data_IF_967806525094
#
_entry.id   IF_967806525094
#
_cell.length_a   1.000
_cell.length_b   1.000
_cell.length_c   1.000
_cell.angle_alpha   90.00
_cell.angle_beta   90.00
_cell.angle_gamma   90.00
#
_symmetry.space_group_name_H-M   'P 1'
#
loop_
_entity.id
_entity.type
_entity.pdbx_description
1 polymer ?
#
# COMPACT_ATOMS: atom_id res chain seq x y z
N UNK A 1 -38.42 11.88 21.99
CA UNK A 1 -38.30 10.89 22.85
C UNK A 1 -39.25 9.73 22.49
N UNK A 2 -37.79 9.10 22.09
CA UNK A 2 -38.55 7.38 21.92
C UNK A 2 -38.74 6.42 23.22
N UNK A 3 -40.22 6.02 22.95
CA UNK A 3 -40.74 5.47 24.19
C UNK A 3 -39.52 3.72 25.03
N UNK A 4 -39.02 4.07 26.13
CA UNK A 4 -38.45 3.04 26.68
C UNK A 4 -39.32 2.54 27.22
N UNK A 5 -39.31 1.13 26.49
CA UNK A 5 -40.32 -0.27 26.76
C UNK A 5 -40.05 -0.63 28.14
N UNK A 6 -40.99 -0.96 29.22
CA UNK A 6 -40.68 -1.16 30.70
C UNK A 6 -40.43 -2.46 31.00
N UNK A 7 -39.82 -3.34 29.74
CA UNK A 7 -39.43 -4.82 29.73
C UNK A 7 -38.37 -5.14 29.15
N UNK A 8 -37.17 -4.91 29.84
CA UNK A 8 -35.97 -5.57 29.09
C UNK A 8 -35.68 -6.79 29.13
N UNK A 9 -36.30 -7.17 27.86
CA UNK A 9 -36.09 -8.64 27.57
C UNK A 9 -34.73 -8.68 26.91
N UNK A 10 -34.37 -7.74 26.21
CA UNK A 10 -32.77 -7.79 25.24
C UNK A 10 -31.97 -7.07 26.28
N UNK A 11 -31.60 -7.36 27.41
CA UNK A 11 -30.68 -6.53 28.30
C UNK A 11 -29.78 -7.61 28.39
N UNK A 12 -28.29 -6.77 28.05
CA UNK A 12 -27.17 -7.97 27.85
C UNK A 12 -26.89 -8.41 29.15
N UNK A 13 -26.18 -10.11 29.26
CA UNK A 13 -25.99 -10.47 29.97
C UNK A 13 -24.68 -9.95 30.89
N UNK A 14 -24.11 -8.79 30.20
CA UNK A 14 -22.98 -8.87 30.95
C UNK A 14 -23.19 -7.46 31.52
N UNK A 15 -22.61 -6.86 32.65
CA UNK A 15 -22.86 -5.50 33.20
C UNK A 15 -21.65 -4.34 31.65
N UNK A 16 -22.40 -3.41 32.10
CA UNK A 16 -21.46 -2.36 31.27
C UNK A 16 -19.52 -2.17 32.31
N UNK A 17 -19.35 -2.84 33.42
CA UNK A 17 -18.18 -2.46 34.52
C UNK A 17 -18.16 -4.13 34.01
N UNK A 18 -18.38 -5.51 33.99
CA UNK A 18 -17.95 -6.15 33.36
C UNK A 18 -17.69 -6.53 31.89
N UNK A 19 -18.15 -6.03 31.17
CA UNK A 19 -17.56 -6.01 29.76
C UNK A 19 -15.94 -4.96 30.09
N UNK A 20 -16.43 -3.94 30.46
CA UNK A 20 -15.18 -3.02 30.96
C UNK A 20 -13.93 -3.77 31.01
N UNK A 21 -14.18 -4.60 32.09
CA UNK A 21 -13.15 -5.69 33.05
C UNK A 21 -12.59 -6.92 31.78
N UNK A 22 -13.60 -7.28 31.32
CA UNK A 22 -13.17 -8.27 30.59
C UNK A 22 -12.67 -7.58 29.52
N UNK A 23 -13.16 -6.28 28.55
CA UNK A 23 -12.01 -6.09 27.79
C UNK A 23 -10.66 -5.54 28.19
N UNK A 24 -10.27 -4.87 29.35
CA UNK A 24 -9.27 -4.90 29.53
C UNK A 24 -8.44 -5.76 30.25
N UNK A 25 -8.92 -7.09 30.64
CA UNK A 25 -8.41 -8.00 30.69
C UNK A 25 -7.57 -9.02 29.66
N UNK A 26 -8.58 -8.79 28.12
CA UNK A 26 -8.81 -9.92 27.05
C UNK A 26 -8.20 -8.28 26.01
N UNK A 27 -7.63 -7.58 26.47
CA UNK A 27 -6.67 -6.90 25.56
C UNK A 27 -7.80 -6.42 24.05
N UNK A 28 -9.03 -7.03 23.88
CA UNK A 28 -9.63 -7.39 23.01
C UNK A 28 -11.11 -5.55 22.86
N UNK A 29 -10.82 -5.16 21.87
CA UNK A 29 -12.10 -3.93 21.73
C UNK A 29 -11.18 -2.81 22.10
N UNK A 30 -12.32 -1.81 22.30
CA UNK A 30 -11.84 -0.24 22.12
C UNK A 30 -11.46 -0.15 23.75
N UNK A 31 -10.43 0.01 24.40
CA UNK A 31 -10.18 0.55 25.72
C UNK A 31 -9.65 2.43 25.58
N UNK A 32 -10.36 2.65 26.77
CA UNK A 32 -9.38 4.15 26.87
C UNK A 32 -8.74 3.91 28.30
N UNK A 33 -7.17 4.52 27.77
CA UNK A 33 -6.52 4.50 29.31
C UNK A 33 -5.56 5.40 29.13
N UNK A 34 -5.27 6.24 30.28
CA UNK A 34 -4.28 6.76 30.62
C UNK A 34 -2.93 6.65 30.14
N UNK A 35 -2.26 6.76 29.14
CA UNK A 35 -0.66 6.23 29.34
C UNK A 35 0.18 7.63 29.90
N UNK A 36 1.11 6.51 30.52
CA UNK A 36 2.48 7.01 31.01
C UNK A 36 3.52 7.77 30.31
N UNK A 37 4.28 8.55 31.16
CA UNK A 37 5.41 9.02 30.60
C UNK A 37 6.16 8.05 29.23
N UNK A 38 6.48 6.44 29.71
CA UNK A 38 7.17 5.82 29.31
C UNK A 38 6.36 5.46 27.25
N UNK A 39 5.09 5.67 27.62
CA UNK A 39 4.37 5.84 26.29
C UNK A 39 4.55 6.68 25.28
N UNK A 40 5.25 7.50 25.68
CA UNK A 40 5.45 8.87 25.05
C UNK A 40 7.21 8.93 24.43
N UNK A 41 7.71 8.89 23.22
CA UNK A 41 9.13 9.14 22.60
C UNK A 41 9.52 10.30 23.28
N UNK A 42 11.14 9.95 23.85
CA UNK A 42 11.92 11.03 24.65
C UNK A 42 12.29 12.10 22.92
N UNK A 43 12.51 13.32 23.36
CA UNK A 43 13.11 14.17 22.37
C UNK A 43 14.18 13.81 22.09
N UNK A 44 15.29 13.56 22.53
CA UNK A 44 16.25 12.74 21.55
C UNK A 44 16.96 11.47 21.44
N UNK A 45 15.39 10.56 21.12
CA UNK A 45 14.74 9.29 20.64
C UNK A 45 14.94 9.42 19.14
N UNK A 46 15.29 8.64 18.32
CA UNK A 46 14.83 8.04 16.98
C UNK A 46 13.70 8.15 16.36
N UNK A 47 13.17 8.54 15.41
CA UNK A 47 11.24 8.07 14.96
C UNK A 47 11.41 6.80 14.35
N UNK A 48 12.44 6.41 14.21
CA UNK A 48 12.27 4.77 13.72
C UNK A 48 12.99 3.69 14.41
N UNK A 49 14.35 4.21 15.03
CA UNK A 49 14.66 3.00 15.98
C UNK A 49 13.73 2.80 17.60
N UNK A 50 13.47 4.16 17.94
CA UNK A 50 12.97 4.67 19.38
C UNK A 50 14.05 4.63 19.85
N UNK A 51 15.32 4.48 19.63
CA UNK A 51 16.68 4.80 20.23
C UNK A 51 17.40 5.87 20.28
N UNK A 52 17.93 6.42 21.55
CA UNK A 52 18.93 7.44 21.60
C UNK A 52 19.52 7.44 20.40
N UNK A 53 19.57 8.45 19.62
CA UNK A 53 20.38 8.61 18.70
C UNK A 53 21.94 9.32 18.85
N UNK A 54 22.49 8.39 17.91
CA UNK A 54 24.06 8.53 18.07
C UNK A 54 24.46 9.99 17.39
N UNK A 55 23.45 9.94 16.16
CA UNK A 55 23.96 10.89 14.90
C UNK A 55 22.72 11.11 14.78
N UNK A 56 22.31 12.34 15.14
CA UNK A 56 20.82 13.24 15.07
C UNK A 56 21.02 13.71 14.09
N UNK A 57 19.64 12.89 13.10
CA UNK A 57 19.72 14.40 12.23
C UNK A 57 18.10 14.76 11.84
N UNK A 58 17.49 15.94 11.60
CA UNK A 58 16.19 16.11 11.57
C UNK A 58 15.45 16.44 10.85
N UNK A 59 14.16 16.33 10.17
CA UNK A 59 13.42 16.81 9.20
C UNK A 59 13.06 17.89 8.96
N UNK A 60 13.15 19.13 8.07
CA UNK A 60 12.47 20.07 8.01
C UNK A 60 10.75 19.98 8.77
N UNK A 61 10.27 19.35 9.15
CA UNK A 61 8.95 18.97 9.67
C UNK A 61 10.20 18.85 11.56
N UNK A 62 10.79 19.03 11.42
CA UNK A 62 11.01 18.56 13.30
C UNK A 62 11.03 17.44 13.71
N UNK A 63 11.09 15.85 12.62
CA UNK A 63 11.22 14.89 13.45
C UNK A 63 12.70 14.08 13.45
N UNK A 64 13.24 13.80 14.20
CA UNK A 64 14.47 13.44 14.90
C UNK A 64 14.60 12.11 14.17
N UNK A 65 15.71 11.78 13.60
CA UNK A 65 16.20 10.27 12.97
C UNK A 65 17.92 10.37 13.68
N UNK A 66 17.83 8.94 13.52
CA UNK A 66 19.60 8.73 13.36
C UNK A 66 19.94 8.29 12.01
N UNK A 67 21.14 8.93 11.78
CA UNK A 67 21.84 9.01 10.36
C UNK A 67 21.60 7.87 9.50
N UNK A 68 22.37 6.66 10.43
CA UNK A 68 22.27 5.29 10.39
C UNK A 68 20.53 4.61 9.40
N UNK A 69 19.82 4.94 10.53
CA UNK A 69 18.30 4.30 10.24
C UNK A 69 17.72 5.50 8.80
N UNK A 70 17.88 6.84 9.03
CA UNK A 70 16.63 7.25 7.91
C UNK A 70 17.73 7.15 6.71
N UNK A 71 18.95 6.81 6.34
CA UNK A 71 19.57 6.38 5.36
C UNK A 71 19.31 5.37 4.98
N UNK A 72 19.13 4.35 6.18
CA UNK A 72 18.96 2.51 5.57
C UNK A 72 17.10 3.11 4.43
N UNK A 73 16.36 3.24 5.57
CA UNK A 73 15.24 3.52 4.89
C UNK A 73 15.12 4.00 3.79
N UNK A 74 15.99 5.25 3.12
CA UNK A 74 15.69 5.64 1.69
C UNK A 74 16.66 4.79 1.01
N UNK A 75 17.05 4.51 1.31
CA UNK A 75 17.79 3.19 0.69
C UNK A 75 16.69 2.19 0.18
N UNK A 76 15.94 1.84 1.04
CA UNK A 76 15.17 0.34 0.97
C UNK A 76 14.04 0.90 -0.07
N UNK A 77 13.96 2.18 0.31
CA UNK A 77 12.53 2.66 -0.63
C UNK A 77 13.03 2.83 -2.07
N UNK A 78 14.20 2.74 -2.74
CA UNK A 78 14.71 3.50 -3.36
C UNK A 78 14.76 1.75 -4.36
N UNK A 79 15.11 0.93 -3.39
CA UNK A 79 15.23 -0.12 -4.34
C UNK A 79 13.78 -1.03 -4.22
N UNK A 80 13.18 -0.77 -3.69
CA UNK A 80 10.92 -1.06 -3.77
C UNK A 80 10.78 -0.78 -4.84
N UNK A 81 11.44 1.01 -5.30
CA UNK A 81 10.62 1.72 -6.38
C UNK A 81 11.43 1.48 -7.57
N UNK A 82 12.49 0.54 -7.76
CA UNK A 82 13.66 0.15 -8.61
C UNK A 82 12.97 -1.37 -8.95
N UNK A 83 12.50 -2.47 -8.03
CA UNK A 83 11.58 -3.07 -8.31
C UNK A 83 10.49 -3.20 -9.27
N UNK A 84 9.17 -2.58 -8.25
CA UNK A 84 8.33 -2.09 -9.14
C UNK A 84 8.50 -1.42 -10.13
N UNK A 85 9.82 -1.10 -10.65
CA UNK A 85 9.48 -0.02 -12.35
C UNK A 85 9.84 -0.85 -13.31
N UNK A 86 10.90 -2.35 -12.63
CA UNK A 86 11.44 -3.23 -13.44
C UNK A 86 9.91 -4.15 -13.87
N UNK A 87 9.12 -4.38 -12.56
CA UNK A 87 8.26 -5.16 -12.96
C UNK A 87 6.74 -4.48 -13.96
N UNK A 88 6.73 -2.46 -13.40
CA UNK A 88 5.61 -2.43 -14.62
C UNK A 88 6.60 -2.26 -16.25
N UNK A 89 7.82 -1.88 -16.03
CA UNK A 89 8.39 -2.09 -17.40
C UNK A 89 8.25 -3.63 -18.44
N UNK A 90 8.23 -4.65 -17.49
CA UNK A 90 8.42 -5.76 -18.01
C UNK A 90 6.61 -5.98 -18.76
N UNK A 91 5.55 -5.53 -17.26
CA UNK A 91 4.15 -5.33 -18.16
C UNK A 91 4.07 -4.81 -19.55
N UNK A 92 4.40 -3.39 -18.95
CA UNK A 92 4.59 -2.51 -20.36
C UNK A 92 4.66 -3.14 -21.61
N UNK A 93 5.98 -3.78 -21.76
CA UNK A 93 6.44 -4.81 -22.71
C UNK A 93 5.58 -5.72 -23.21
N UNK A 94 4.74 -6.17 -22.21
CA UNK A 94 4.04 -7.61 -22.53
C UNK A 94 2.98 -7.13 -23.27
N UNK A 95 2.29 -5.98 -22.55
CA UNK A 95 1.15 -5.48 -23.26
C UNK A 95 1.48 -4.61 -24.49
N UNK A 96 2.67 -3.97 -24.80
CA UNK A 96 3.03 -3.97 -26.36
C UNK A 96 3.05 -4.74 -27.31
N UNK A 97 3.51 -5.88 -27.19
CA UNK A 97 3.84 -7.12 -28.09
C UNK A 97 2.10 -7.81 -28.07
N UNK A 98 1.67 -8.06 -26.99
CA UNK A 98 0.43 -8.46 -27.07
C UNK A 98 -0.96 -7.74 -28.04
N UNK A 99 -0.35 -6.32 -28.04
CA UNK A 99 -1.48 -5.29 -28.97
C UNK A 99 -0.51 -5.51 -30.24
N UNK A 100 0.54 -5.66 -30.81
CA UNK A 100 1.23 -5.50 -31.98
C UNK A 100 0.59 -6.99 -32.33
N UNK A 101 0.80 -8.10 -31.61
CA UNK A 101 0.41 -9.64 -32.44
C UNK A 101 -1.26 -9.45 -32.47
N UNK A 102 -1.63 -9.07 -31.63
CA UNK A 102 -3.63 -8.60 -31.56
C UNK A 102 -3.84 -7.83 -33.50
N UNK A 103 -3.11 -6.52 -33.56
CA UNK A 103 -3.03 -5.93 -34.60
C UNK A 103 -2.50 -6.41 -36.11
N UNK A 104 -1.48 -7.02 -35.82
CA UNK A 104 -0.98 -8.29 -36.81
C UNK A 104 -2.05 -9.12 -37.05
N UNK A 105 -2.75 -10.14 -35.98
CA UNK A 105 -3.55 -11.38 -36.24
C UNK A 105 -4.84 -10.32 -37.00
N UNK A 106 -5.47 -9.50 -36.45
CA UNK A 106 -6.45 -8.34 -37.14
C UNK A 106 -6.09 -8.35 -38.73
N UNK A 107 -5.30 -8.01 -39.07
CA UNK A 107 -4.39 -7.83 -40.42
C UNK A 107 -4.70 -8.77 -41.14
N UNK A 108 -4.65 -10.02 -40.95
CA UNK A 108 -4.35 -11.51 -41.43
C UNK A 108 -5.96 -11.81 -41.73
N UNK A 109 -6.33 -11.36 -40.51
CA UNK A 109 -7.95 -11.59 -40.63
C UNK A 109 -8.90 -11.01 -41.63
N UNK A 110 -8.28 -9.85 -41.88
CA UNK A 110 -8.98 -8.81 -42.85
C UNK A 110 -8.47 -9.31 -44.11
N UNK A 111 -6.95 -9.07 -44.30
CA UNK A 111 -6.63 -9.92 -45.48
C UNK A 111 -7.54 -11.56 -46.10
N UNK A 112 -7.60 -11.91 -45.06
CA UNK A 112 -8.34 -13.96 -45.57
C UNK A 112 -9.92 -13.42 -45.64
N UNK A 113 -10.45 -12.56 -44.93
CA UNK A 113 -12.04 -12.54 -45.42
C UNK A 113 -11.61 -11.69 -47.31
N UNK A 114 -10.91 -10.93 -47.24
CA UNK A 114 -11.05 -10.02 -48.51
C UNK A 114 -10.36 -11.13 -49.53
N UNK A 115 -9.72 -11.89 -49.41
CA UNK A 115 -9.40 -13.01 -50.59
C UNK A 115 -10.35 -14.35 -50.58
N UNK A 116 -11.06 -14.46 -49.25
CA UNK A 116 -12.38 -15.09 -49.53
C UNK A 116 -13.62 -14.78 -50.30
N UNK A 117 -13.60 -13.34 -50.21
CA UNK A 117 -14.60 -12.37 -51.17
C UNK A 117 -14.20 -12.77 -52.64
N UNK A 118 -12.88 -12.63 -52.79
CA UNK A 118 -13.05 -11.85 -54.67
C UNK A 118 -12.26 -13.59 -55.22
N UNK A 119 -12.12 -15.01 -53.89
CA UNK A 119 -12.10 -16.24 -54.91
C UNK A 119 -13.48 -16.63 -55.14
N UNK A 120 -14.60 -16.45 -54.46
CA UNK A 120 -16.23 -16.64 -54.34
C UNK A 120 -16.70 -15.75 -55.87
N UNK A 121 -16.35 -16.14 -57.10
CA UNK A 121 -17.07 -15.55 -58.09
C UNK A 121 -18.79 -15.86 -58.51
N UNK A 122 -19.55 -16.80 -58.23
CA UNK A 122 -20.86 -16.81 -58.06
C UNK A 122 -21.33 -15.96 -56.80
N UNK A 123 -22.06 -14.80 -57.17
CA UNK A 123 -22.65 -13.90 -56.61
C UNK A 123 -23.88 -15.12 -56.21
N UNK A 124 -24.73 -15.33 -54.98
CA UNK A 124 -25.78 -15.77 -54.48
C UNK A 124 -26.44 -14.35 -54.77
N UNK A 125 -27.21 -13.53 -55.54
CA UNK A 125 -27.39 -12.90 -55.75
C UNK A 125 -29.51 -12.77 -55.72
N UNK A 126 -30.09 -12.32 -54.36
CA UNK A 126 -31.57 -11.88 -54.10
C UNK A 126 -32.03 -13.70 -54.02
N UNK A 127 -32.90 -13.33 -52.20
CA UNK A 127 -33.45 -14.09 -51.88
C UNK A 127 -33.26 -13.82 -50.53
N UNK A 128 -33.34 -12.85 -49.68
CA UNK A 128 -33.65 -12.32 -48.13
C UNK A 128 -35.33 -11.34 -48.40
N UNK A 129 -36.05 -12.56 -48.96
CA UNK A 129 -37.62 -11.70 -48.40
C UNK A 129 -38.04 -12.59 -46.97
N UNK A 130 -38.52 -11.82 -45.99
CA UNK A 130 -38.75 -12.58 -45.21
C UNK A 130 -40.11 -13.57 -45.23
N UNK A 131 -39.80 -15.19 -45.45
CA UNK A 131 -40.94 -15.95 -45.77
C UNK A 131 -40.83 -17.13 -44.57
N UNK A 132 -42.36 -17.02 -43.51
CA UNK A 132 -42.05 -18.01 -42.82
C UNK A 132 -42.33 -19.15 -43.31
N UNK A 133 -41.22 -20.04 -43.02
CA UNK A 133 -41.17 -21.53 -43.38
C UNK A 133 -40.53 -22.14 -42.33
N UNK A 134 -40.78 -22.74 -41.07
CA UNK A 134 -40.05 -23.89 -40.26
C UNK A 134 -39.31 -24.95 -40.77
N UNK A 135 -37.92 -24.73 -41.03
CA UNK A 135 -37.37 -25.86 -40.98
C UNK A 135 -36.30 -25.94 -40.12
N UNK A 136 -35.75 -26.52 -39.83
CA UNK A 136 -34.83 -26.69 -38.02
C UNK A 136 -33.56 -26.11 -38.64
N UNK A 137 -33.40 -25.13 -38.42
CA UNK A 137 -32.55 -24.40 -37.99
C UNK A 137 -31.63 -25.28 -37.10
N UNK A 138 -30.91 -26.18 -37.41
CA UNK A 138 -29.91 -26.93 -36.30
C UNK A 138 -29.13 -25.76 -35.58
N UNK A 139 -29.70 -25.58 -34.16
CA UNK A 139 -29.24 -24.88 -33.50
C UNK A 139 -27.50 -26.37 -33.20
N UNK A 140 -26.73 -25.24 -33.61
CA UNK A 140 -25.30 -25.55 -33.40
C UNK A 140 -25.40 -25.55 -32.04
N UNK A 141 -26.06 -25.87 -31.16
CA UNK A 141 -25.63 -25.40 -29.58
C UNK A 141 -24.07 -25.34 -29.28
N UNK A 142 -23.60 -24.30 -29.09
CA UNK A 142 -22.51 -24.25 -29.15
C UNK A 142 -22.14 -25.29 -27.27
N UNK A 143 -21.86 -26.38 -27.49
CA UNK A 143 -21.68 -27.25 -26.32
C UNK A 143 -21.01 -26.48 -25.33
N UNK A 144 -21.50 -26.40 -24.16
CA UNK A 144 -21.03 -25.70 -22.54
C UNK A 144 -19.97 -26.05 -22.11
N UNK A 145 -19.53 -27.30 -23.22
CA UNK A 145 -18.38 -27.95 -22.58
C UNK A 145 -17.44 -27.54 -23.81
N UNK A 146 -16.04 -27.48 -22.55
CA UNK A 146 -14.91 -27.08 -23.09
C UNK A 146 -14.20 -28.26 -23.65
N UNK A 147 -14.49 -28.91 -24.20
CA UNK A 147 -14.03 -30.72 -24.57
C UNK A 147 -13.98 -30.14 -26.34
N UNK A 148 -14.69 -29.95 -27.15
CA UNK A 148 -14.46 -30.03 -28.57
C UNK A 148 -13.96 -28.68 -29.22
N UNK A 149 -13.24 -27.79 -28.27
CA UNK A 149 -12.81 -26.60 -29.13
C UNK A 149 -10.88 -26.71 -28.56
N UNK A 150 -10.69 -27.79 -28.42
CA UNK A 150 -9.30 -27.69 -28.02
C UNK A 150 -9.00 -26.85 -26.67
N UNK A 151 -10.23 -26.54 -25.64
CA UNK A 151 -9.91 -26.23 -24.34
C UNK A 151 -9.69 -27.14 -23.08
N UNK A 152 -10.07 -28.05 -23.43
CA UNK A 152 -9.54 -29.53 -22.40
C UNK A 152 -8.64 -28.69 -21.69
N UNK A 153 -7.36 -28.27 -21.13
CA UNK A 153 -6.62 -27.52 -20.48
C UNK A 153 -6.66 -26.38 -20.30
N UNK A 154 -7.99 -25.64 -20.72
CA UNK A 154 -8.77 -24.33 -19.69
C UNK A 154 -9.75 -24.72 -18.93
N UNK A 155 -8.90 -25.11 -17.66
CA UNK A 155 -10.14 -25.44 -16.65
C UNK A 155 -10.11 -23.90 -15.96
N UNK A 156 -11.30 -22.66 -16.40
CA UNK A 156 -11.47 -21.90 -15.71
C UNK A 156 -12.45 -21.79 -14.40
N UNK A 157 -11.62 -21.88 -13.50
CA UNK A 157 -12.02 -21.93 -12.00
C UNK A 157 -12.07 -20.33 -11.58
N UNK A 158 -13.08 -20.08 -11.33
CA UNK A 158 -14.27 -19.34 -10.82
C UNK A 158 -13.44 -18.81 -9.22
N UNK A 159 -13.19 -19.27 -8.74
CA UNK A 159 -12.87 -19.23 -7.31
C UNK A 159 -10.97 -18.56 -7.17
N UNK A 160 -10.19 -18.43 -8.48
CA UNK A 160 -9.15 -18.03 -8.89
C UNK A 160 -9.21 -16.61 -9.25
N UNK A 161 -8.94 -15.63 -8.75
CA UNK A 161 -9.49 -14.36 -8.85
C UNK A 161 -8.45 -13.99 -10.03
N UNK A 162 -7.27 -15.01 -10.71
CA UNK A 162 -7.04 -15.00 -11.61
C UNK A 162 -7.56 -15.14 -13.28
N UNK A 163 -8.81 -16.45 -12.93
CA UNK A 163 -9.20 -17.02 -13.80
C UNK A 163 -10.57 -16.71 -13.84
N UNK A 164 -11.41 -15.32 -13.21
CA UNK A 164 -12.39 -15.35 -13.38
C UNK A 164 -12.93 -14.39 -14.62
N UNK A 165 -13.96 -14.29 -14.66
CA UNK A 165 -14.20 -13.64 -16.58
C UNK A 165 -14.15 -12.30 -16.15
N UNK A 166 -14.49 -11.62 -15.07
CA UNK A 166 -14.71 -10.12 -14.49
C UNK A 166 -13.25 -9.74 -14.46
N UNK A 167 -11.98 -10.84 -14.39
CA UNK A 167 -10.73 -10.53 -13.55
C UNK A 167 -10.14 -9.92 -14.89
N UNK A 168 -9.80 -8.87 -15.04
CA UNK A 168 -8.84 -8.17 -15.92
C UNK A 168 -7.88 -8.38 -15.19
N UNK A 169 -6.37 -8.59 -15.78
CA UNK A 169 -4.53 -8.53 -15.40
C UNK A 169 -5.01 -7.20 -14.30
N UNK A 170 -3.99 -7.66 -13.59
CA UNK A 170 -3.96 -6.49 -12.51
C UNK A 170 -2.90 -5.47 -13.32
N UNK A 171 -3.36 -4.44 -13.67
CA UNK A 171 -2.24 -3.33 -14.48
C UNK A 171 -1.65 -2.46 -13.58
N UNK A 172 -0.10 -2.95 -13.05
CA UNK A 172 0.35 -2.21 -12.61
C UNK A 172 0.87 -0.67 -12.75
N UNK A 173 0.16 0.50 -11.97
CA UNK A 173 -0.06 1.98 -12.48
C UNK A 173 2.21 2.14 -12.23
N UNK A 174 2.18 3.01 -13.04
CA UNK A 174 3.70 3.43 -13.05
C UNK A 174 3.98 3.93 -11.24
N UNK A 175 5.19 3.26 -11.12
CA UNK A 175 5.31 3.51 -9.31
C UNK A 175 5.65 5.15 -8.92
N UNK A 176 5.49 5.60 -8.00
CA UNK A 176 5.85 6.68 -7.52
C UNK A 176 7.43 6.55 -7.57
N UNK A 177 8.23 7.94 -7.72
CA UNK A 177 10.11 7.75 -7.60
C UNK A 177 9.91 8.69 -5.99
N UNK A 178 9.27 9.37 -5.67
CA UNK A 178 9.03 10.41 -4.30
C UNK A 178 9.28 9.69 -2.75
N UNK A 179 10.15 9.60 -2.33
CA UNK A 179 9.98 8.68 -0.94
C UNK A 179 9.80 10.41 0.34
N UNK A 180 8.91 9.24 0.87
CA UNK A 180 8.15 10.00 2.20
C UNK A 180 8.54 9.85 3.16
N UNK A 181 8.07 10.54 3.99
CA UNK A 181 8.66 10.68 5.43
C UNK A 181 7.99 9.51 6.22
N UNK A 182 8.47 8.52 7.01
CA UNK A 182 7.51 7.77 7.73
C UNK A 182 6.82 8.00 8.79
N UNK A 183 7.02 9.55 9.51
CA UNK A 183 6.44 9.84 10.22
C UNK A 183 5.41 10.93 9.78
N UNK A 184 5.33 11.95 8.68
CA UNK A 184 5.16 13.23 8.90
C UNK A 184 4.04 12.85 7.00
N UNK A 185 4.34 11.43 6.06
CA UNK A 185 4.15 11.65 5.32
C UNK A 185 4.36 12.73 4.26
N UNK A 186 5.18 13.35 4.58
CA UNK A 186 6.13 14.55 3.29
C UNK A 186 7.09 13.93 2.76
N UNK A 187 7.54 14.34 1.47
CA UNK A 187 8.30 13.94 0.89
C UNK A 187 9.85 14.31 1.52
N UNK A 188 10.80 13.41 1.71
CA UNK A 188 12.16 13.46 2.20
C UNK A 188 13.38 13.56 0.97
N UNK A 189 14.52 13.95 1.08
CA UNK A 189 15.97 13.47 0.52
C UNK A 189 16.85 13.70 1.54
N UNK A 190 17.57 13.02 0.92
CA UNK A 190 18.69 12.77 2.12
C UNK A 190 19.61 14.30 2.08
N UNK A 191 19.47 15.23 1.26
CA UNK A 191 20.13 16.45 1.06
C UNK A 191 19.17 17.45 2.27
N UNK A 192 18.32 17.10 2.30
CA UNK A 192 17.49 17.88 3.28
C UNK A 192 17.56 17.97 4.39
N UNK A 193 18.40 16.52 5.07
CA UNK A 193 18.43 16.21 6.54
C UNK A 193 19.26 17.68 7.12
N UNK A 194 18.58 18.06 8.28
CA UNK A 194 20.01 18.92 8.84
C UNK A 194 20.41 18.16 9.94
N UNK A 195 22.05 17.96 10.15
CA UNK A 195 22.57 17.56 11.10
C UNK A 195 22.17 17.89 12.46
N UNK A 196 22.41 17.64 13.36
CA UNK A 196 22.19 18.32 14.99
C UNK A 196 23.02 17.68 15.70
N UNK A 197 23.62 18.53 16.14
CA UNK A 197 24.82 18.67 17.16
C UNK A 197 24.20 18.81 18.94
N UNK A 198 24.07 17.67 19.62
CA UNK A 198 23.77 17.74 21.01
C UNK A 198 25.09 17.91 21.98
N UNK A 199 24.59 19.15 23.02
CA UNK A 199 25.80 19.23 24.08
C UNK A 199 25.56 18.38 24.93
N UNK A 200 26.29 17.45 25.80
CA UNK A 200 26.09 16.79 26.75
C UNK A 200 26.43 17.11 27.99
N UNK A 201 25.83 16.99 29.07
CA UNK A 201 25.59 17.71 30.83
C UNK A 201 26.33 16.77 31.12
N UNK A 202 27.98 17.66 31.82
CA UNK A 202 28.97 17.43 32.33
C UNK A 202 28.53 17.44 33.95
N UNK A 203 27.68 16.60 34.69
CA UNK A 203 27.51 16.49 35.85
C UNK A 203 28.68 15.77 37.10
N UNK A 204 29.23 16.11 37.42
CA UNK A 204 30.24 15.58 38.34
C UNK A 204 29.98 14.68 39.17
N UNK A 205 29.01 14.56 39.59
CA UNK A 205 27.78 13.56 40.32
C UNK A 205 27.62 12.45 39.70
N UNK A 206 27.04 12.46 38.77
CA UNK A 206 26.54 11.70 37.89
C UNK A 206 27.24 10.87 37.02
N UNK A 207 28.24 9.63 37.52
CA UNK A 207 28.88 8.81 37.45
C UNK A 207 28.23 7.32 35.73
N UNK A 208 26.65 8.00 36.10
CA UNK A 208 25.98 6.64 35.11
C UNK A 208 26.43 7.23 33.35
N UNK A 209 26.22 5.79 33.36
CA UNK A 209 26.46 6.09 31.67
C UNK A 209 25.33 6.68 31.07
N UNK A 210 25.42 7.40 30.19
CA UNK A 210 24.71 8.63 28.71
C UNK A 210 23.14 7.99 28.83
N UNK A 211 23.30 6.69 28.77
CA UNK A 211 21.70 6.04 28.55
C UNK A 211 20.90 5.97 29.47
N UNK A 212 21.43 5.95 30.74
CA UNK A 212 20.93 5.94 31.96
C UNK A 212 21.05 7.28 32.96
N UNK A 213 21.23 8.31 32.16
CA UNK A 213 20.64 9.54 32.49
C UNK A 213 19.43 9.69 32.38
N UNK A 214 19.18 10.56 33.50
CA UNK A 214 17.27 11.29 33.33
C UNK A 214 18.11 12.95 32.21
N UNK A 215 18.57 13.36 32.87
CA UNK A 215 19.58 14.69 31.95
C UNK A 215 20.58 14.59 31.39
N UNK A 216 20.04 14.12 29.94
CA UNK A 216 21.25 13.80 29.16
C UNK A 216 21.94 15.11 28.16
N UNK A 217 21.43 15.97 27.57
CA UNK A 217 21.95 16.97 27.07
C UNK A 217 21.42 18.56 27.84
N UNK A 218 22.20 19.81 27.38
CA UNK A 218 22.36 20.68 27.47
C UNK A 218 21.69 21.71 26.36
N UNK A 219 21.08 22.84 26.07
CA UNK A 219 21.20 23.86 25.40
C UNK A 219 22.50 23.91 25.19
N UNK A 220 22.93 24.39 24.12
CA UNK A 220 24.40 25.17 23.48
C UNK A 220 24.50 26.62 24.02
N UNK A 221 23.44 27.28 23.75
CA UNK A 221 23.45 28.55 24.32
C UNK A 221 22.87 29.39 25.26
N UNK A 222 21.64 28.75 25.96
CA UNK A 222 21.23 28.59 27.80
C UNK A 222 21.83 27.95 28.58
N UNK A 223 22.45 26.75 28.12
CA UNK A 223 22.41 26.16 29.51
C UNK A 223 21.57 25.26 30.15
N UNK A 224 20.35 25.81 29.49
CA UNK A 224 19.17 24.78 30.18
C UNK A 224 19.25 23.47 29.88
N UNK A 225 18.71 22.61 30.79
CA UNK A 225 18.28 20.98 30.82
C UNK A 225 16.94 21.15 29.36
N UNK A 226 17.82 19.88 28.35
CA UNK A 226 16.79 19.35 27.48
C UNK A 226 15.85 18.31 28.27
N UNK A 227 14.38 18.58 27.82
CA UNK A 227 13.88 17.49 27.98
C UNK A 227 12.04 17.51 27.18
N UNK A 228 11.43 16.39 27.18
CA UNK A 228 10.33 16.54 26.55
C UNK A 228 9.31 17.46 26.55
N UNK A 229 9.45 17.92 27.55
CA UNK A 229 8.06 19.01 28.48
C UNK A 229 9.08 20.50 27.50
N UNK A 230 10.26 20.85 27.05
CA UNK A 230 11.09 21.57 26.87
C UNK A 230 10.42 22.04 25.10
N UNK A 231 10.35 23.22 24.73
CA UNK A 231 9.89 23.51 22.97
C UNK A 231 11.16 23.13 22.37
N UNK A 232 12.04 22.48 21.62
CA UNK A 232 13.41 22.63 20.97
C UNK A 232 13.97 23.54 19.69
N UNK A 233 14.05 24.12 19.25
CA UNK A 233 14.47 24.06 17.79
C UNK A 233 15.96 23.96 17.22
N UNK A 234 15.72 23.41 16.18
CA UNK A 234 17.02 23.65 15.70
C UNK A 234 17.40 24.89 14.79
N UNK A 235 18.47 25.36 15.70
CA UNK A 235 19.36 26.91 14.16
C UNK A 235 20.08 26.24 13.42
N UNK A 236 19.43 26.15 11.83
CA UNK A 236 19.70 26.19 10.81
C UNK A 236 21.01 26.87 10.63
N UNK A 237 22.52 26.75 10.06
CA UNK A 237 23.63 27.25 9.84
C UNK A 237 23.25 27.96 8.56
#
# INVERSE_FOLDING_TARGET
>A
MTRHARNCTAGAVYTYHEKKKDAQTSGYGTNSQRLGKDSIKNFDCCSLSLQPCRIPVITKDGHLFDKEAILQYIITKKNEYSRKLKEFEKQRKEEEAEKEEDAASEQRKLLEKFIKTETKIVSESVLDAPSTSTAAKATTSSSISNMVNGRDKQLPSFWLPSQAPTAKASKIAKPDSTIYCPVSGKPIKAKDLIDVKFTPVQDPDDKKSLITKESRYMCPITHDILSNSVPCAVLRP
#
